data_IF_468203336203
#
_entry.id   IF_468203336203
#
_cell.length_a   1.000
_cell.length_b   1.000
_cell.length_c   1.000
_cell.angle_alpha   90.00
_cell.angle_beta   90.00
_cell.angle_gamma   90.00
#
_symmetry.space_group_name_H-M   'P 1'
#
loop_
_entity.id
_entity.type
_entity.pdbx_description
1 polymer ?
#
# COMPACT_ATOMS: atom_id res chain seq x y z
N UNK A 1 -22.15 5.68 18.55
CA UNK A 1 -21.51 4.44 18.65
C UNK A 1 -21.44 4.29 17.53
N UNK A 2 -20.17 4.40 16.28
CA UNK A 2 -19.85 4.03 15.38
C UNK A 2 -19.74 2.68 15.50
N UNK A 3 -20.36 1.36 14.58
CA UNK A 3 -19.82 0.26 14.88
C UNK A 3 -18.71 0.06 14.10
N UNK A 4 -17.32 0.08 14.49
CA UNK A 4 -16.06 -0.82 13.67
C UNK A 4 -16.15 -1.88 13.46
N UNK A 5 -15.57 -1.87 12.27
CA UNK A 5 -15.66 -3.11 11.89
C UNK A 5 -14.93 -3.86 12.26
N UNK A 6 -14.91 -5.48 12.52
CA UNK A 6 -14.22 -5.96 13.91
C UNK A 6 -12.84 -6.44 13.07
N UNK A 7 -11.49 -5.83 13.71
CA UNK A 7 -10.59 -6.46 13.13
C UNK A 7 -10.02 -5.00 12.62
N UNK A 8 -10.27 -3.94 12.80
CA UNK A 8 -10.09 -2.45 12.47
C UNK A 8 -9.81 -1.53 13.79
N UNK A 9 -10.18 -2.10 14.65
CA UNK A 9 -10.06 -1.39 16.36
C UNK A 9 -8.71 -0.49 16.55
N UNK A 10 -7.37 -1.08 15.97
CA UNK A 10 -6.16 -0.51 16.42
C UNK A 10 -5.89 0.45 15.28
N UNK A 11 -6.60 0.30 14.15
CA UNK A 11 -6.18 1.90 13.03
C UNK A 11 -7.01 2.82 13.86
N UNK A 12 -8.10 2.87 15.15
CA UNK A 12 -8.85 3.84 15.33
C UNK A 12 -7.88 4.98 15.68
N UNK A 13 -6.81 4.43 16.13
CA UNK A 13 -5.86 5.49 17.27
C UNK A 13 -4.30 5.79 16.56
N UNK A 14 -4.09 5.23 15.18
CA UNK A 14 -3.29 5.50 14.62
C UNK A 14 -2.89 6.63 13.87
N UNK A 15 -2.58 8.02 13.70
CA UNK A 15 -1.98 8.35 12.53
C UNK A 15 -0.63 8.27 11.87
N UNK A 16 0.00 7.65 12.44
CA UNK A 16 0.77 7.08 11.39
C UNK A 16 1.33 5.25 11.56
N UNK A 17 1.08 4.93 10.62
CA UNK A 17 1.66 3.62 9.91
C UNK A 17 2.32 3.10 9.02
N UNK A 18 3.49 2.43 9.91
CA UNK A 18 5.23 1.97 8.64
C UNK A 18 4.46 0.34 8.57
N UNK A 19 4.48 0.23 7.39
CA UNK A 19 4.79 -1.42 6.25
C UNK A 19 6.51 -1.40 6.16
N UNK A 20 6.80 -2.55 6.75
CA UNK A 20 8.32 -3.40 6.65
C UNK A 20 8.02 -4.33 6.18
N UNK A 21 8.68 -4.88 5.16
CA UNK A 21 9.09 -5.70 3.92
C UNK A 21 10.32 -6.88 4.58
N UNK A 22 9.56 -7.60 5.58
CA UNK A 22 10.39 -9.28 5.65
C UNK A 22 11.37 -9.63 4.80
N UNK A 23 13.06 -9.32 4.91
CA UNK A 23 13.79 -10.10 3.71
C UNK A 23 13.86 -11.18 4.46
N UNK A 24 13.80 -13.08 3.71
CA UNK A 24 14.01 -13.89 4.64
C UNK A 24 15.15 -13.93 3.89
N UNK A 25 16.34 -14.50 4.69
CA UNK A 25 17.85 -14.29 4.51
C UNK A 25 17.69 -15.87 3.83
N UNK A 26 16.91 -16.83 3.90
CA UNK A 26 16.83 -17.76 3.27
C UNK A 26 16.67 -17.79 1.58
N UNK A 27 15.94 -16.97 1.22
CA UNK A 27 15.36 -16.99 -0.06
C UNK A 27 16.17 -16.01 -1.08
N UNK A 28 17.15 -14.87 -0.28
CA UNK A 28 18.07 -14.84 -1.04
C UNK A 28 19.45 -15.37 -0.96
N UNK A 29 19.58 -16.26 -0.22
CA UNK A 29 20.44 -18.00 -0.29
C UNK A 29 20.65 -18.76 -1.66
N UNK A 30 18.95 -19.17 -1.37
CA UNK A 30 18.12 -20.54 -1.88
C UNK A 30 17.57 -20.03 -3.41
N UNK A 31 17.35 -18.79 -3.95
CA UNK A 31 17.02 -17.93 -5.05
C UNK A 31 15.65 -18.75 -5.10
N UNK A 32 14.74 -19.59 -3.74
CA UNK A 32 13.17 -19.52 -4.10
C UNK A 32 12.71 -18.37 -3.32
N UNK A 33 11.54 -18.40 -4.57
CA UNK A 33 10.87 -17.08 -4.58
C UNK A 33 9.88 -17.77 -3.35
N UNK A 34 9.84 -16.94 -2.32
CA UNK A 34 8.64 -17.25 -1.13
C UNK A 34 7.87 -16.39 -1.44
N UNK A 35 6.79 -16.43 -0.65
CA UNK A 35 5.55 -14.94 -0.95
C UNK A 35 5.95 -14.08 0.59
N UNK A 36 5.59 -12.92 -0.73
CA UNK A 36 6.24 -11.46 0.01
C UNK A 36 5.70 -11.12 1.22
N UNK A 37 6.32 -11.21 2.40
CA UNK A 37 5.51 -10.75 3.75
C UNK A 37 6.17 -9.23 4.41
N UNK A 38 4.93 -8.72 5.44
CA UNK A 38 5.34 -7.51 5.45
C UNK A 38 4.95 -7.22 7.40
N UNK A 39 5.69 -7.05 7.73
CA UNK A 39 5.08 -5.98 8.98
C UNK A 39 4.24 -4.57 9.03
N UNK A 40 3.03 -4.87 9.76
CA UNK A 40 2.53 -3.20 9.64
C UNK A 40 3.04 -2.79 11.08
N UNK A 41 3.47 -2.00 11.29
CA UNK A 41 3.97 -1.40 12.19
C UNK A 41 3.31 0.01 13.00
N UNK A 42 2.59 0.47 14.24
CA UNK A 42 2.57 1.70 15.06
C UNK A 42 3.97 2.47 14.66
N UNK A 43 3.69 4.15 15.07
CA UNK A 43 4.78 4.48 15.03
C UNK A 43 5.92 4.15 16.46
N UNK A 44 5.34 3.86 17.36
CA UNK A 44 6.51 2.63 17.87
C UNK A 44 7.15 1.44 17.75
N UNK A 45 7.03 1.38 16.65
CA UNK A 45 7.64 0.00 15.85
C UNK A 45 6.67 -1.35 16.77
N UNK A 46 5.54 -0.72 17.29
CA UNK A 46 5.11 -2.31 17.66
C UNK A 46 4.60 -2.89 16.41
N UNK A 47 4.66 -4.17 16.16
CA UNK A 47 3.59 -4.78 15.28
C UNK A 47 2.28 -4.75 15.22
N UNK A 48 1.38 -4.42 14.61
CA UNK A 48 -0.08 -4.15 14.82
C UNK A 48 -0.78 -5.21 13.76
N UNK A 49 -0.18 -4.99 13.03
CA UNK A 49 -0.80 -6.67 11.80
C UNK A 49 0.30 -7.12 11.10
N UNK A 50 0.42 -8.23 10.48
CA UNK A 50 0.79 -8.69 9.84
C UNK A 50 0.51 -9.13 8.16
N UNK A 51 0.74 -8.88 7.13
CA UNK A 51 0.57 -9.22 5.86
C UNK A 51 1.78 -9.85 4.94
N UNK A 52 1.14 -11.09 4.05
CA UNK A 52 1.57 -11.84 3.67
C UNK A 52 0.85 -12.29 2.01
N UNK A 53 1.75 -11.73 0.87
CA UNK A 53 1.09 -11.91 -0.14
C UNK A 53 1.13 -13.20 -1.17
N UNK A 54 0.02 -13.76 -1.34
CA UNK A 54 -0.44 -14.85 -2.05
C UNK A 54 -0.30 -14.74 -2.99
N UNK A 55 0.48 -15.47 -4.19
CA UNK A 55 0.73 -15.61 -5.56
C UNK A 55 -0.04 -16.63 -6.11
N UNK A 56 -0.16 -16.56 -7.38
CA UNK A 56 -0.62 -17.79 -7.99
C UNK A 56 0.99 -17.71 -9.21
N UNK A 57 0.96 -18.78 -9.42
CA UNK A 57 2.25 -18.94 -10.03
C UNK A 57 2.48 -18.69 -11.18
N UNK A 58 2.28 -17.51 -11.74
CA UNK A 58 3.26 -16.99 -13.01
C UNK A 58 4.48 -16.56 -13.47
N UNK A 59 5.31 -17.13 -13.86
CA UNK A 59 6.68 -16.07 -13.97
C UNK A 59 6.75 -14.80 -14.34
N UNK A 60 7.41 -14.07 -13.16
CA UNK A 60 8.08 -12.87 -13.22
C UNK A 60 8.74 -12.50 -14.55
N UNK A 61 9.00 -13.05 -15.20
CA UNK A 61 9.94 -12.75 -16.36
C UNK A 61 8.74 -12.59 -17.75
N UNK A 62 7.77 -12.85 -18.00
CA UNK A 62 7.22 -12.53 -18.93
C UNK A 62 5.76 -11.39 -18.98
N UNK A 63 5.56 -11.50 -17.99
CA UNK A 63 4.34 -10.49 -17.27
C UNK A 63 3.95 -9.50 -16.41
N UNK A 64 5.22 -9.24 -15.33
CA UNK A 64 5.61 -8.49 -14.65
C UNK A 64 4.63 -7.12 -14.43
N UNK A 65 4.38 -6.56 -15.54
CA UNK A 65 3.38 -5.34 -15.70
C UNK A 65 2.16 -5.57 -15.74
N UNK A 66 1.51 -6.95 -16.05
CA UNK A 66 0.56 -7.24 -15.63
C UNK A 66 -0.52 -8.22 -14.74
N UNK A 67 0.60 -8.45 -13.52
CA UNK A 67 0.29 -9.28 -12.76
C UNK A 67 -0.77 -9.15 -11.58
N UNK A 68 -1.36 -9.90 -11.24
CA UNK A 68 -2.43 -9.57 -9.95
C UNK A 68 -1.72 -10.44 -8.73
N UNK A 69 -1.97 -9.37 -7.45
CA UNK A 69 -2.16 -10.07 -6.27
C UNK A 69 -3.00 -10.22 -5.21
N UNK A 70 -3.00 -10.94 -4.41
CA UNK A 70 -3.96 -10.46 -3.12
C UNK A 70 -2.63 -11.08 -2.04
N UNK A 71 -3.60 -9.71 -0.78
CA UNK A 71 -2.67 -9.29 0.27
C UNK A 71 -3.50 -9.74 1.61
N UNK A 72 -3.21 -11.09 2.17
CA UNK A 72 -3.77 -11.02 2.85
C UNK A 72 -3.47 -10.34 4.95
N UNK A 73 -3.97 -9.44 5.26
CA UNK A 73 -3.51 -8.61 6.06
C UNK A 73 -4.47 -9.90 7.88
N UNK A 74 -3.40 -10.24 8.65
CA UNK A 74 -4.04 -10.93 10.11
C UNK A 74 -3.81 -9.46 11.19
N UNK A 75 -4.39 -9.85 12.15
CA UNK A 75 -4.23 -9.50 13.52
C UNK A 75 -2.88 -9.89 14.01
N UNK A 76 -2.57 -10.09 15.23
CA UNK A 76 -1.63 -10.84 16.34
C UNK A 76 -1.95 -11.54 17.04
N UNK A 77 -3.53 -12.22 16.77
CA UNK A 77 -4.01 -13.39 16.88
C UNK A 77 -4.19 -14.55 15.85
N UNK A 78 -3.59 -13.90 14.42
CA UNK A 78 -3.79 -14.66 13.56
C UNK A 78 -4.88 -14.84 12.78
N UNK A 79 -6.40 -14.09 13.37
CA UNK A 79 -7.10 -14.22 11.97
C UNK A 79 -6.79 -12.87 11.33
N UNK A 80 -7.12 -13.38 9.57
CA UNK A 80 -7.67 -12.24 8.73
C UNK A 80 -8.77 -11.27 8.82
N UNK A 81 -8.27 -10.07 9.24
CA UNK A 81 -9.26 -8.65 9.39
C UNK A 81 -9.16 -7.67 7.83
N UNK A 82 -8.10 -8.17 7.08
CA UNK A 82 -8.27 -7.08 5.71
C UNK A 82 -7.84 -7.92 4.46
N UNK A 83 -8.39 -8.06 3.65
CA UNK A 83 -8.14 -8.76 2.30
C UNK A 83 -7.67 -7.36 1.22
N UNK A 84 -6.59 -7.56 0.53
CA UNK A 84 -6.41 -6.62 -0.31
C UNK A 84 -6.25 -7.59 -1.73
N UNK A 85 -7.67 -7.09 -2.65
CA UNK A 85 -7.06 -7.70 -3.82
C UNK A 85 -7.19 -6.82 -5.25
N UNK A 86 -5.90 -7.24 -6.05
CA UNK A 86 -5.65 -6.64 -7.48
C UNK A 86 -6.06 -7.20 -8.66
N UNK A 87 -7.01 -7.46 -9.14
CA UNK A 87 -6.98 -8.36 -10.38
C UNK A 87 -6.08 -7.78 -12.09
N UNK A 88 -6.14 -9.12 -12.67
CA UNK A 88 -4.99 -8.53 -13.49
C UNK A 88 -4.98 -7.21 -14.45
N UNK A 89 -4.04 -6.20 -14.20
CA UNK A 89 -4.65 -4.84 -15.15
C UNK A 89 -2.60 -4.62 -15.42
N UNK A 90 -2.92 -4.54 -16.64
CA UNK A 90 -1.48 -3.89 -17.52
C UNK A 90 -1.05 -2.43 -17.05
N UNK A 91 0.54 -2.23 -17.01
CA UNK A 91 0.93 -1.36 -16.32
C UNK A 91 1.61 -0.43 -17.25
N UNK A 92 1.14 -0.47 -18.81
CA UNK A 92 1.39 -0.06 -20.44
C UNK A 92 1.79 1.63 -20.25
N UNK A 93 2.58 2.65 -20.47
CA UNK A 93 2.36 4.06 -20.50
C UNK A 93 1.62 4.40 -21.79
N UNK A 94 1.30 3.41 -22.95
CA UNK A 94 1.19 4.31 -24.48
C UNK A 94 -0.27 3.74 -24.36
N UNK A 95 -1.04 3.08 -23.84
CA UNK A 95 -2.52 3.24 -24.28
C UNK A 95 -3.46 2.96 -22.99
N UNK A 96 -4.58 3.74 -22.43
CA UNK A 96 -5.19 3.40 -21.76
C UNK A 96 -5.93 2.32 -21.17
N UNK A 97 -5.58 1.82 -21.93
CA UNK A 97 -5.81 0.11 -21.58
C UNK A 97 -5.42 -0.50 -20.21
N UNK A 98 -6.51 -0.47 -19.32
CA UNK A 98 -6.04 -1.25 -17.70
C UNK A 98 -6.06 -0.87 -17.00
N UNK A 99 -6.48 1.26 -16.83
CA UNK A 99 -5.79 1.84 -15.46
C UNK A 99 -5.97 0.80 -14.24
N UNK A 100 -5.38 1.25 -13.13
CA UNK A 100 -5.21 0.17 -11.41
C UNK A 100 -6.32 -0.17 -11.10
N UNK A 101 -6.97 -0.90 -10.58
CA UNK A 101 -7.93 -0.64 -9.71
C UNK A 101 -7.24 -1.92 -8.47
N UNK A 102 -8.05 -1.80 -7.31
CA UNK A 102 -7.46 -2.70 -5.78
C UNK A 102 -9.04 -2.53 -5.39
N UNK A 103 -9.13 -3.60 -4.59
CA UNK A 103 -10.39 -3.61 -3.99
C UNK A 103 -9.51 -4.20 -2.69
N UNK A 104 -10.12 -3.37 -1.82
CA UNK A 104 -10.00 -3.55 -0.09
C UNK A 104 -11.28 -4.14 0.60
N UNK A 105 -11.45 -5.06 1.05
CA UNK A 105 -12.29 -6.01 2.34
C UNK A 105 -11.66 -5.65 3.97
N UNK A 106 -12.95 -5.34 4.64
CA UNK A 106 -12.33 -5.65 6.30
C UNK A 106 -13.90 -5.58 6.71
N UNK A 107 -14.65 -6.91 7.06
CA UNK A 107 -13.58 -7.57 7.38
C UNK A 107 -13.65 -8.62 6.25
N UNK A 108 -13.27 -9.94 6.13
CA UNK A 108 -12.90 -10.16 4.64
C UNK A 108 -13.95 -10.97 3.75
N UNK A 109 -14.25 -10.37 3.12
CA UNK A 109 -15.70 -10.56 2.32
C UNK A 109 -16.96 -9.16 2.17
N UNK A 110 -16.33 -8.04 2.74
CA UNK A 110 -17.34 -7.30 3.50
C UNK A 110 -16.60 -6.08 2.58
N UNK A 111 -16.93 -5.25 1.42
CA UNK A 111 -15.82 -4.21 0.92
C UNK A 111 -15.97 -2.98 2.08
N UNK A 112 -14.67 -2.53 2.46
CA UNK A 112 -14.17 -1.59 2.55
C UNK A 112 -14.14 -0.30 2.29
N UNK A 113 -13.43 -0.45 0.71
CA UNK A 113 -13.84 0.31 -0.52
C UNK A 113 -12.54 0.23 -1.48
N UNK A 114 -12.15 1.17 -2.54
CA UNK A 114 -11.64 1.37 -3.47
C UNK A 114 -10.42 1.74 -3.77
N UNK A 115 -9.02 1.26 -4.45
CA UNK A 115 -7.67 2.62 -4.97
C UNK A 115 -8.38 2.43 -6.56
N UNK A 116 -8.25 3.48 -7.26
CA UNK A 116 -8.52 3.78 -8.94
C UNK A 116 -7.52 4.25 -9.49
N UNK A 117 -6.69 4.16 -9.80
CA UNK A 117 -5.93 5.04 -10.97
C UNK A 117 -6.55 5.97 -11.61
N UNK A 118 -6.00 7.13 -11.76
CA UNK A 118 -6.64 7.94 -12.62
C UNK A 118 -5.57 8.00 -13.64
N UNK A 119 -6.12 8.35 -15.18
CA UNK A 119 -4.61 9.27 -16.19
C UNK A 119 -4.89 10.14 -16.31
N UNK A 120 -3.24 10.34 -15.67
CA UNK A 120 -2.85 11.89 -16.16
C UNK A 120 -1.14 12.07 -16.73
N UNK A 121 -1.12 12.47 -17.36
CA UNK A 121 0.07 12.85 -18.42
C UNK A 121 1.80 12.89 -17.92
N UNK A 122 1.07 13.66 -16.56
CA UNK A 122 2.61 14.28 -15.70
C UNK A 122 2.96 13.33 -14.50
N UNK A 123 1.67 12.98 -13.69
CA UNK A 123 1.46 12.36 -12.36
C UNK A 123 0.76 11.42 -12.22
N UNK A 124 1.44 10.65 -11.53
CA UNK A 124 0.98 9.23 -10.79
C UNK A 124 -0.36 9.92 -9.61
N UNK A 125 -1.95 9.70 -10.28
CA UNK A 125 -2.97 10.12 -9.65
C UNK A 125 -3.54 8.81 -9.30
N UNK A 126 -3.99 8.85 -8.11
CA UNK A 126 -5.05 7.30 -7.72
C UNK A 126 -6.33 7.90 -6.71
N UNK A 127 -7.58 7.96 -6.87
CA UNK A 127 -8.64 8.18 -6.28
C UNK A 127 -9.05 6.73 -4.98
N UNK A 128 -9.32 7.40 -3.84
CA UNK A 128 -9.45 6.53 -2.83
C UNK A 128 -11.41 6.79 -2.76
N UNK A 129 -11.80 5.35 -3.01
CA UNK A 129 -13.38 5.20 -3.06
C UNK A 129 -13.74 4.22 -1.76
N UNK A 130 -15.12 4.51 -1.09
CA UNK A 130 -15.94 3.68 -0.76
C UNK A 130 -16.44 3.14 -1.13
N UNK A 131 -17.34 2.09 0.24
CA UNK A 131 -17.74 0.81 -0.44
C UNK A 131 -18.68 0.91 -1.57
N UNK A 132 -19.36 2.24 -1.42
CA UNK A 132 -20.43 2.50 -2.85
C UNK A 132 -19.72 3.43 -3.89
N UNK A 133 -18.63 3.43 -3.86
CA UNK A 133 -17.53 3.63 -5.25
C UNK A 133 -17.81 5.06 -5.01
N UNK A 134 -18.11 5.75 -3.94
CA UNK A 134 -18.03 7.32 -4.13
C UNK A 134 -16.19 7.92 -3.77
N UNK A 135 -16.02 9.09 -4.49
CA UNK A 135 -14.71 9.91 -4.10
C UNK A 135 -14.59 10.19 -2.71
N UNK A 136 -13.46 10.14 -2.28
CA UNK A 136 -13.66 10.07 -0.86
C UNK A 136 -11.97 11.30 -0.33
N UNK A 137 -11.01 10.69 -1.30
CA UNK A 137 -9.49 11.08 -1.54
C UNK A 137 -8.63 10.72 -2.64
N UNK A 138 -8.20 11.59 -2.92
CA UNK A 138 -6.95 11.58 -4.02
C UNK A 138 -5.31 11.01 -3.30
N UNK A 139 -5.06 10.62 -4.17
CA UNK A 139 -3.25 10.34 -4.00
C UNK A 139 -2.70 10.99 -5.40
N UNK A 140 -1.52 11.76 -4.69
CA UNK A 140 -1.39 12.36 -6.20
C UNK A 140 0.68 12.28 -5.45
N UNK A 141 1.19 11.59 -6.54
CA UNK A 141 2.70 11.33 -6.54
C UNK A 141 3.19 12.21 -7.00
N UNK A 142 4.71 11.94 -7.52
CA UNK A 142 5.63 13.41 -7.77
C UNK A 142 6.08 12.83 -8.97
N UNK A 143 6.35 14.22 -9.87
CA UNK A 143 6.53 13.91 -11.73
C UNK A 143 7.59 12.95 -11.94
N UNK A 144 8.61 13.08 -11.62
CA UNK A 144 9.81 11.82 -11.40
C UNK A 144 10.31 11.28 -10.31
N UNK A 145 9.16 9.50 -10.42
CA UNK A 145 9.70 8.57 -9.49
C UNK A 145 10.97 8.15 -9.52
N UNK A 146 12.31 8.83 -10.23
CA UNK A 146 13.37 8.67 -10.64
C UNK A 146 14.59 8.59 -9.49
N UNK A 147 14.77 7.65 -9.09
CA UNK A 147 15.51 7.08 -7.54
C UNK A 147 16.87 7.61 -7.55
N UNK A 148 17.26 8.85 -7.18
CA UNK A 148 17.97 9.73 -6.78
C UNK A 148 17.84 10.12 -5.46
N UNK A 149 18.58 9.06 -4.40
CA UNK A 149 18.28 9.27 -3.00
C UNK A 149 17.61 10.00 -2.20
N UNK A 150 16.05 10.55 -2.46
CA UNK A 150 15.22 11.50 -1.76
C UNK A 150 14.17 10.62 -1.72
N UNK A 151 13.50 11.09 -0.40
CA UNK A 151 12.25 10.73 0.24
C UNK A 151 11.10 10.77 -0.85
N UNK A 152 10.37 9.87 -0.79
CA UNK A 152 9.40 9.92 -2.42
C UNK A 152 7.83 10.09 -1.48
N UNK A 153 7.12 10.99 -2.09
CA UNK A 153 6.11 11.33 -0.96
C UNK A 153 4.88 11.03 -2.36
N UNK A 154 3.81 10.78 -1.66
CA UNK A 154 2.95 10.83 -2.52
C UNK A 154 1.78 11.06 -1.29
N UNK A 155 0.87 12.29 -1.98
CA UNK A 155 0.78 13.52 -0.82
C UNK A 155 -1.11 13.01 -0.88
N UNK A 156 -2.07 12.49 0.03
CA UNK A 156 -3.11 12.34 0.37
C UNK A 156 -3.78 13.79 0.42
N UNK A 157 -4.71 14.04 -0.52
CA UNK A 157 -5.44 15.22 -0.83
C UNK A 157 -6.95 14.66 -0.84
N UNK A 158 -7.63 16.26 -0.12
CA UNK A 158 -9.26 16.05 -0.52
C UNK A 158 -9.70 16.23 -2.16
N UNK A 159 -11.00 16.23 -2.38
CA UNK A 159 -10.81 15.97 -3.19
C UNK A 159 -11.20 16.89 -4.40
N UNK A 160 -11.00 18.25 -4.23
CA UNK A 160 -10.80 19.64 -4.83
C UNK A 160 -8.61 19.54 -4.61
N UNK A 161 -7.88 18.98 -4.38
CA UNK A 161 -6.76 18.87 -4.65
C UNK A 161 -6.10 19.93 -3.84
N UNK A 162 -6.37 21.08 -3.16
CA UNK A 162 -6.45 21.88 -2.61
C UNK A 162 -5.74 22.11 -1.02
N UNK A 163 -6.19 21.27 -0.17
CA UNK A 163 -5.95 20.92 0.60
C UNK A 163 -5.24 19.42 0.85
N UNK A 164 -3.91 19.07 1.92
CA UNK A 164 -3.21 17.71 1.98
C UNK A 164 -3.75 17.54 3.46
N UNK A 165 -4.25 16.34 2.99
CA UNK A 165 -4.75 15.51 4.62
C UNK A 165 -3.43 14.79 5.04
N UNK A 166 -2.64 13.93 4.91
CA UNK A 166 -1.63 13.27 4.78
C UNK A 166 -0.61 12.60 3.93
N UNK A 167 0.05 11.83 3.74
CA UNK A 167 1.24 11.38 3.13
C UNK A 167 1.15 9.39 3.22
N UNK A 168 1.87 9.29 2.13
CA UNK A 168 2.34 8.00 1.92
C UNK A 168 4.13 7.86 1.54
N UNK A 169 4.94 7.96 2.19
CA UNK A 169 6.17 8.06 1.87
C UNK A 169 7.14 7.14 1.50
N UNK A 170 7.98 6.82 0.28
CA UNK A 170 8.92 5.19 0.54
C UNK A 170 10.13 6.21 0.99
N UNK A 171 10.79 5.64 1.74
CA UNK A 171 12.29 6.05 2.78
C UNK A 171 11.45 7.27 3.55
N UNK A 172 11.59 7.31 4.88
CA UNK A 172 10.75 7.89 5.67
C UNK A 172 11.92 8.74 6.66
N UNK A 173 13.05 9.11 6.38
CA UNK A 173 14.52 9.70 7.14
C UNK A 173 14.07 10.89 8.27
N UNK A 174 13.14 11.74 8.01
CA UNK A 174 12.48 13.01 8.80
C UNK A 174 12.23 12.72 10.20
N UNK A 175 11.73 11.50 11.03
CA UNK A 175 11.56 11.25 12.31
C UNK A 175 11.88 10.01 12.92
N UNK A 176 12.68 9.47 12.00
CA UNK A 176 13.60 8.76 12.74
C UNK A 176 14.86 8.77 13.46
N UNK A 177 15.22 9.15 14.66
CA UNK A 177 16.65 8.90 15.12
C UNK A 177 16.97 7.37 15.34
N UNK A 178 17.75 7.36 14.79
CA UNK A 178 18.79 6.16 14.56
C UNK A 178 18.76 5.04 15.04
N UNK A 179 17.56 4.23 14.61
CA UNK A 179 16.92 2.67 14.74
C UNK A 179 16.30 1.77 13.81
N UNK A 180 16.11 3.21 12.67
CA UNK A 180 15.86 2.22 11.27
C UNK A 180 16.23 2.75 10.39
N UNK A 181 17.73 2.45 10.08
CA UNK A 181 18.70 2.39 8.99
C UNK A 181 18.15 1.02 8.17
N UNK A 182 18.47 1.59 7.02
CA UNK A 182 18.32 0.39 5.83
C UNK A 182 17.74 -0.66 5.53
N UNK A 183 16.59 -0.83 5.27
CA UNK A 183 15.43 -1.76 4.73
C UNK A 183 14.01 -0.81 4.57
N UNK A 184 13.73 -1.22 3.07
CA UNK A 184 12.82 -0.72 2.44
C UNK A 184 11.28 -0.15 3.64
N UNK A 185 11.44 0.61 4.12
CA UNK A 185 10.35 0.83 4.96
C UNK A 185 9.13 2.01 3.72
N UNK A 186 8.01 1.46 4.52
CA UNK A 186 6.62 2.68 4.12
C UNK A 186 6.51 3.30 4.96
N UNK A 187 6.09 4.38 5.22
CA UNK A 187 5.56 5.20 5.87
C UNK A 187 3.90 5.48 5.81
N UNK A 188 2.86 5.69 6.38
CA UNK A 188 1.89 6.66 6.09
C UNK A 188 1.11 7.15 7.30
N UNK A 189 1.33 8.83 6.47
CA UNK A 189 0.64 9.52 7.49
C UNK A 189 -0.82 10.13 7.34
N UNK A 190 -1.80 9.84 8.29
CA UNK A 190 -3.01 10.19 8.31
C UNK A 190 -3.56 10.75 9.28
N UNK A 191 -4.95 11.93 9.39
CA UNK A 191 -5.77 12.32 10.96
C UNK A 191 -5.92 11.16 11.53
N UNK A 192 -6.06 11.40 12.80
CA UNK A 192 -6.55 10.40 13.36
C UNK A 192 -7.90 9.95 13.86
N UNK A 193 -8.99 10.83 13.27
CA UNK A 193 -10.23 10.93 12.96
C UNK A 193 -10.82 10.57 11.98
N UNK A 194 -9.78 10.00 10.86
CA UNK A 194 -10.18 9.24 9.13
C UNK A 194 -10.77 7.83 9.65
N UNK A 195 -11.95 7.95 8.89
CA UNK A 195 -12.54 6.69 8.87
C UNK A 195 -11.53 5.68 8.73
N UNK A 196 -11.72 4.58 10.02
CA UNK A 196 -10.97 3.64 9.85
C UNK A 196 -10.77 2.63 8.70
N UNK A 197 -11.79 2.45 7.84
CA UNK A 197 -11.81 1.68 6.30
C UNK A 197 -11.56 2.29 5.33
N UNK A 198 -11.01 3.51 5.19
CA UNK A 198 -10.47 4.49 4.70
C UNK A 198 -9.00 4.45 5.04
N UNK A 199 -8.55 4.41 6.11
CA UNK A 199 -7.24 4.11 6.40
C UNK A 199 -6.59 2.19 6.15
N UNK A 200 -7.63 1.58 6.03
CA UNK A 200 -7.64 -0.12 5.58
C UNK A 200 -7.40 0.41 3.66
N UNK A 201 -8.04 1.10 3.32
CA UNK A 201 -7.74 1.21 2.08
C UNK A 201 -6.68 2.09 1.55
N UNK A 202 -6.33 2.77 2.29
CA UNK A 202 -5.03 3.88 2.14
C UNK A 202 -3.68 2.82 2.10
N UNK A 203 -3.77 1.84 3.47
CA UNK A 203 -2.87 0.88 3.34
C UNK A 203 -3.08 0.26 2.26
N UNK A 204 -3.96 -0.59 1.83
CA UNK A 204 -3.63 -1.33 -0.09
C UNK A 204 -3.58 -0.32 -1.02
N UNK A 205 -3.84 1.30 -1.01
CA UNK A 205 -3.09 1.93 -1.97
C UNK A 205 -1.29 2.10 -1.63
N UNK A 206 -0.97 1.77 -0.33
CA UNK A 206 0.30 1.96 -0.25
C UNK A 206 1.10 0.48 -0.78
N UNK A 207 0.24 -0.83 -0.71
CA UNK A 207 0.91 -1.92 -1.72
C UNK A 207 1.01 -1.61 -3.21
N UNK A 208 -0.37 -1.35 -3.52
CA UNK A 208 -0.46 -0.38 -4.82
C UNK A 208 1.07 -0.06 -5.69
N UNK A 209 1.00 1.06 -4.95
CA UNK A 209 2.34 2.15 -4.81
C UNK A 209 3.55 0.95 -5.06
N UNK A 210 3.93 0.41 -3.93
CA UNK A 210 5.19 -0.12 -3.90
C UNK A 210 5.03 -1.06 -5.17
N UNK A 211 4.34 -1.76 -5.62
CA UNK A 211 4.29 -2.68 -6.83
C UNK A 211 4.80 -2.21 -8.42
N UNK A 212 3.99 -1.27 -8.34
CA UNK A 212 3.69 0.15 -9.29
C UNK A 212 5.49 0.77 -9.40
N UNK A 213 5.77 1.07 -8.66
CA UNK A 213 6.69 2.22 -8.79
C UNK A 213 7.92 1.49 -8.25
N UNK A 214 8.50 0.79 -7.88
CA UNK A 214 9.81 0.14 -6.85
C UNK A 214 9.67 -1.49 -6.45
N UNK A 215 8.73 -2.21 -6.60
CA UNK A 215 9.09 -3.85 -6.91
C UNK A 215 10.61 -4.32 -8.41
N UNK A 216 9.97 -3.15 -9.25
CA UNK A 216 11.14 -3.27 -10.46
C UNK A 216 12.83 -3.23 -10.21
N UNK A 217 12.47 -1.78 -9.24
CA UNK A 217 13.80 -1.69 -8.60
C UNK A 217 15.02 -2.26 -7.50
N UNK A 218 14.21 -3.27 -6.94
CA UNK A 218 15.35 -4.21 -6.25
C UNK A 218 15.58 -5.60 -6.92
N UNK A 219 14.93 -5.74 -8.16
CA UNK A 219 15.64 -7.09 -9.04
C UNK A 219 17.21 -6.45 -9.90
N UNK A 220 17.24 -5.65 -9.09
CA UNK A 220 18.49 -4.60 -9.79
C UNK A 220 19.92 -4.58 -8.95
N UNK A 221 19.64 -5.72 -8.20
CA UNK A 221 21.30 -5.49 -6.86
C UNK A 221 21.26 -7.18 -6.92
#
# INVERSE_FOLDING_TARGET
>A
THNLPPGLEYLNQLDQIIIHQQVELLEAILGTETSSKYEIKNHLGQRVYFAVEENDCFNRNLCSPIRSFTIRIADNMGREVITVNRPLRCNSCWFPCFLQELEVQSPPGTIAGYVVQNWDPFLPKFTIQNESKEDVLKIIGPYATCGCFEDVDFELKALNEMSTIGKISKYWSGFVNNVFTNTANFGIQVPVDLDVRIKAVIIGACFLIDLMFFENSLDGL
#
